data_IF_461777235173
#
_entry.id   IF_461777235173
#
_cell.length_a   1.000
_cell.length_b   1.000
_cell.length_c   1.000
_cell.angle_alpha   90.00
_cell.angle_beta   90.00
_cell.angle_gamma   90.00
#
_symmetry.space_group_name_H-M   'P 1'
#
loop_
_entity.id
_entity.type
_entity.pdbx_description
1 polymer ?
#
# COMPACT_ATOMS: atom_id res chain seq x y z
N UNK A 1 -36.19 31.38 -37.99
CA UNK A 1 -35.64 32.41 -37.80
C UNK A 1 -35.80 33.33 -37.18
N UNK A 2 -34.82 33.84 -35.99
CA UNK A 2 -33.89 34.52 -35.54
C UNK A 2 -32.83 34.73 -34.71
N UNK A 3 -32.16 35.84 -34.94
CA UNK A 3 -30.85 36.45 -35.42
C UNK A 3 -30.06 36.17 -34.41
N UNK A 4 -28.88 36.33 -34.09
CA UNK A 4 -27.95 36.71 -33.09
C UNK A 4 -27.97 37.97 -32.95
N UNK A 5 -27.90 38.26 -31.34
CA UNK A 5 -27.44 39.38 -30.93
C UNK A 5 -25.94 39.34 -30.29
N UNK A 6 -24.43 39.45 -30.49
CA UNK A 6 -23.48 39.23 -29.65
C UNK A 6 -23.53 40.61 -28.74
N UNK A 7 -22.86 40.89 -27.60
CA UNK A 7 -22.62 42.18 -26.95
C UNK A 7 -21.29 41.79 -26.82
N UNK A 8 -20.45 42.56 -27.23
CA UNK A 8 -18.77 42.60 -26.82
C UNK A 8 -18.68 43.19 -25.50
N UNK A 9 -17.69 43.31 -24.87
CA UNK A 9 -17.32 43.46 -23.43
C UNK A 9 -16.81 44.78 -24.37
N UNK A 10 -16.98 46.16 -23.39
CA UNK A 10 -16.46 47.34 -23.15
C UNK A 10 -14.33 47.60 -22.65
N UNK A 11 -13.47 48.14 -23.50
CA UNK A 11 -12.12 47.85 -23.30
C UNK A 11 -11.93 49.00 -22.23
N UNK A 12 -11.28 48.16 -21.22
CA UNK A 12 -10.56 49.22 -19.56
C UNK A 12 -9.95 50.02 -20.17
N UNK A 13 -9.48 51.25 -19.95
CA UNK A 13 -8.92 52.03 -20.07
C UNK A 13 -7.64 52.05 -19.07
N UNK A 14 -6.23 51.79 -19.92
CA UNK A 14 -4.82 51.40 -18.71
C UNK A 14 -4.45 53.00 -18.44
N UNK A 15 -4.70 53.35 -17.17
CA UNK A 15 -3.34 54.42 -16.35
C UNK A 15 -2.67 54.50 -16.42
N UNK A 16 -1.64 55.17 -17.27
CA UNK A 16 -0.12 55.30 -17.49
C UNK A 16 0.32 55.95 -16.29
N UNK A 17 1.17 55.12 -15.54
CA UNK A 17 1.99 55.76 -14.16
C UNK A 17 3.57 55.84 -14.81
N UNK A 18 3.50 57.34 -14.85
CA UNK A 18 5.04 57.83 -15.70
C UNK A 18 5.66 57.70 -13.92
N UNK A 19 6.94 56.93 -14.80
CA UNK A 19 7.93 56.77 -13.33
C UNK A 19 8.85 57.42 -13.87
N UNK A 20 9.43 58.38 -13.53
CA UNK A 20 10.97 59.23 -13.70
C UNK A 20 11.76 57.96 -13.29
N UNK A 21 12.77 57.87 -13.47
CA UNK A 21 13.97 57.00 -13.32
C UNK A 21 15.05 57.67 -13.22
N UNK A 22 15.12 58.19 -12.31
CA UNK A 22 17.06 58.72 -11.62
C UNK A 22 17.80 58.18 -11.82
N UNK A 23 18.73 58.09 -12.62
CA UNK A 23 19.69 56.69 -12.50
C UNK A 23 20.97 57.46 -11.57
N UNK A 24 21.24 57.37 -10.81
CA UNK A 24 22.35 57.57 -9.33
C UNK A 24 23.60 56.56 -9.68
N UNK A 25 24.52 56.87 -10.19
CA UNK A 25 25.69 56.30 -10.50
C UNK A 25 26.56 56.22 -9.37
N UNK A 26 26.21 55.19 -8.12
CA UNK A 26 27.05 55.40 -7.51
C UNK A 26 28.65 54.33 -7.81
N UNK A 27 29.62 54.40 -8.22
CA UNK A 27 30.36 53.83 -8.52
C UNK A 27 31.01 52.80 -7.32
N UNK A 28 30.28 51.39 -6.93
CA UNK A 28 30.56 50.27 -6.28
C UNK A 28 32.04 50.07 -6.31
N UNK A 29 32.88 50.44 -5.56
CA UNK A 29 34.23 49.99 -5.46
C UNK A 29 34.48 48.18 -4.90
N UNK A 30 34.69 47.39 -5.80
CA UNK A 30 34.66 46.25 -5.65
C UNK A 30 36.12 45.91 -5.31
N UNK A 31 36.38 46.19 -3.74
CA UNK A 31 37.25 45.52 -3.02
C UNK A 31 37.66 44.03 -3.11
N UNK A 32 37.98 43.08 -4.00
CA UNK A 32 38.16 41.74 -3.90
C UNK A 32 38.48 41.14 -2.54
N UNK A 33 38.24 39.97 -2.05
CA UNK A 33 38.11 39.94 -1.17
C UNK A 33 39.12 39.05 -0.94
N UNK A 34 40.27 38.19 -0.17
CA UNK A 34 41.54 37.53 -0.92
C UNK A 34 40.71 36.25 -0.60
N UNK A 35 41.11 35.89 -1.96
CA UNK A 35 41.09 34.05 -2.04
C UNK A 35 41.57 32.93 -1.78
N UNK A 36 41.86 33.50 -0.07
CA UNK A 36 42.18 32.36 1.05
C UNK A 36 42.14 32.50 2.15
N UNK A 37 40.83 32.33 2.49
CA UNK A 37 40.57 31.90 3.93
C UNK A 37 40.80 30.85 3.98
N UNK A 38 41.64 30.73 5.35
CA UNK A 38 42.14 28.82 5.71
C UNK A 38 40.21 28.75 6.10
N UNK A 39 39.89 27.47 5.38
CA UNK A 39 39.06 26.63 5.57
C UNK A 39 38.89 26.29 7.38
N UNK A 40 37.92 26.90 7.74
CA UNK A 40 37.63 26.64 9.04
C UNK A 40 36.93 25.05 8.90
N UNK A 41 37.76 23.84 9.76
CA UNK A 41 36.66 22.75 9.45
C UNK A 41 35.58 22.90 9.54
N UNK A 42 34.64 23.05 8.53
CA UNK A 42 33.73 23.05 8.40
C UNK A 42 33.19 21.74 7.88
N UNK A 43 32.53 21.11 9.09
CA UNK A 43 31.95 19.97 8.26
C UNK A 43 30.89 20.25 7.31
N UNK A 44 30.91 19.55 5.98
CA UNK A 44 29.81 19.71 4.82
C UNK A 44 28.35 19.61 5.51
N UNK A 45 27.99 20.21 5.54
CA UNK A 45 26.38 20.08 5.73
C UNK A 45 25.54 19.93 4.51
N UNK A 46 25.20 18.34 4.11
CA UNK A 46 24.78 17.86 3.00
C UNK A 46 24.74 16.24 3.03
N UNK A 47 23.84 15.72 2.12
CA UNK A 47 23.64 14.29 1.96
C UNK A 47 24.82 13.97 2.02
N UNK A 48 25.47 14.31 0.86
CA UNK A 48 27.23 13.79 0.39
C UNK A 48 27.85 14.73 0.98
N UNK A 49 28.28 13.68 2.04
CA UNK A 49 29.78 13.81 2.80
C UNK A 49 30.93 13.05 2.17
N UNK A 50 31.61 14.13 1.12
CA UNK A 50 32.64 13.25 0.28
C UNK A 50 33.72 12.63 1.63
N UNK A 51 34.01 11.52 1.17
CA UNK A 51 35.03 10.40 2.53
C UNK A 51 36.36 11.33 2.36
N UNK A 52 36.59 11.27 3.82
CA UNK A 52 37.74 11.75 4.02
C UNK A 52 39.62 10.93 3.61
N UNK A 53 40.17 10.55 3.07
CA UNK A 53 41.26 10.41 3.56
C UNK A 53 42.34 10.70 4.15
N UNK A 54 42.35 9.62 5.14
CA UNK A 54 43.57 9.90 6.30
C UNK A 54 44.97 8.86 5.58
N UNK A 55 45.68 9.33 5.30
CA UNK A 55 46.80 8.45 4.59
C UNK A 55 46.16 7.56 3.36
N UNK A 56 46.71 6.30 3.03
CA UNK A 56 46.69 5.08 2.26
C UNK A 56 45.07 4.81 2.08
N UNK A 57 44.17 5.06 2.93
CA UNK A 57 42.94 4.87 3.37
C UNK A 57 41.64 5.87 3.23
N UNK A 58 40.69 5.17 2.81
CA UNK A 58 39.64 6.52 2.92
C UNK A 58 38.91 5.87 4.03
N UNK A 59 38.87 6.89 5.32
CA UNK A 59 37.99 6.81 6.06
C UNK A 59 36.23 7.38 5.63
N UNK A 60 35.74 6.94 6.31
CA UNK A 60 34.32 7.67 5.64
C UNK A 60 33.42 6.94 6.70
N UNK A 61 33.18 6.89 8.15
CA UNK A 61 32.23 6.62 8.91
C UNK A 61 31.26 7.21 8.46
N UNK A 62 30.50 8.01 7.31
CA UNK A 62 28.99 8.56 7.26
C UNK A 62 28.08 7.91 8.03
N UNK A 63 27.42 7.99 9.33
CA UNK A 63 26.01 7.18 9.51
C UNK A 63 25.51 8.35 9.05
N UNK A 64 24.41 7.95 7.53
CA UNK A 64 23.35 8.76 7.05
C UNK A 64 22.29 7.81 8.11
N UNK A 65 21.38 8.36 9.22
CA UNK A 65 20.26 8.35 9.71
C UNK A 65 19.44 7.39 8.55
N UNK A 66 19.37 6.21 9.03
CA UNK A 66 18.63 5.46 7.76
C UNK A 66 16.95 6.01 8.69
N UNK A 67 16.01 6.31 7.84
CA UNK A 67 15.10 6.72 8.13
C UNK A 67 14.47 5.45 8.86
N UNK A 68 13.50 5.06 9.65
CA UNK A 68 12.58 3.66 10.13
C UNK A 68 12.09 4.03 9.43
N UNK A 69 11.85 2.30 9.15
CA UNK A 69 10.48 1.80 8.18
C UNK A 69 8.89 2.30 8.87
N UNK A 70 7.96 3.17 8.29
CA UNK A 70 6.43 3.28 8.98
C UNK A 70 5.83 2.92 7.93
N UNK A 71 4.48 2.68 8.49
CA UNK A 71 3.05 2.30 7.65
C UNK A 71 2.68 3.89 7.16
N UNK A 72 3.04 3.62 5.96
CA UNK A 72 1.97 5.55 4.88
C UNK A 72 1.12 5.82 5.83
N UNK A 73 0.69 7.11 5.43
CA UNK A 73 -0.84 7.56 5.98
C UNK A 73 -2.07 7.01 5.76
N UNK A 74 -1.76 6.75 4.08
CA UNK A 74 -2.41 6.14 3.38
C UNK A 74 -3.22 5.13 3.59
N UNK A 75 -2.45 4.05 3.84
CA UNK A 75 -2.75 2.81 4.62
C UNK A 75 -3.36 2.34 6.14
N UNK A 76 -3.06 3.55 6.67
CA UNK A 76 -3.58 3.76 8.10
C UNK A 76 -4.86 4.27 7.80
N UNK A 77 -5.20 5.46 6.77
CA UNK A 77 -6.81 5.74 6.74
C UNK A 77 -7.92 4.69 5.93
N UNK A 78 -6.98 3.99 4.67
CA UNK A 78 -7.45 2.86 4.10
C UNK A 78 -8.02 1.56 4.86
N UNK A 79 -7.14 1.22 5.84
CA UNK A 79 -7.15 -0.04 6.69
C UNK A 79 -6.41 -0.97 6.82
N UNK A 80 -6.17 -1.09 8.02
CA UNK A 80 -5.16 -2.38 8.35
C UNK A 80 -5.14 -3.48 8.50
N UNK A 81 -6.68 -4.24 8.08
CA UNK A 81 -7.12 -5.44 8.03
C UNK A 81 -6.58 -6.12 7.13
N UNK A 82 -6.33 -7.54 7.63
CA UNK A 82 -5.77 -8.57 6.36
C UNK A 82 -6.87 -8.78 5.33
N UNK A 83 -7.91 -9.09 5.36
CA UNK A 83 -8.91 -8.35 4.62
C UNK A 83 -10.38 -8.39 4.79
N UNK A 84 -10.93 -7.96 3.69
CA UNK A 84 -12.20 -7.10 4.26
C UNK A 84 -13.69 -7.51 5.22
N UNK A 85 -13.73 -9.36 4.77
CA UNK A 85 -14.49 -9.84 5.69
C UNK A 85 -13.48 -10.62 6.88
N UNK A 86 -12.32 -10.44 7.29
CA UNK A 86 -11.60 -11.23 8.48
C UNK A 86 -10.36 -10.32 8.43
N UNK A 87 -10.10 -9.64 9.39
CA UNK A 87 -8.98 -8.75 9.85
C UNK A 87 -7.87 -9.17 10.10
N UNK A 88 -7.75 -10.40 10.74
CA UNK A 88 -6.29 -11.30 11.54
C UNK A 88 -6.07 -12.29 10.29
N UNK A 89 -4.94 -12.83 10.79
CA UNK A 89 -3.96 -13.35 9.96
C UNK A 89 -4.33 -15.17 10.09
N UNK A 90 -4.07 -15.77 9.38
CA UNK A 90 -5.20 -17.30 9.27
C UNK A 90 -3.71 -18.53 9.01
N UNK A 91 -2.46 -17.88 9.28
CA UNK A 91 -1.42 -19.05 9.14
C UNK A 91 -0.31 -18.48 9.78
N UNK A 92 0.53 -19.33 10.55
CA UNK A 92 1.32 -18.58 11.01
C UNK A 92 2.35 -18.12 10.71
N UNK A 93 3.03 -18.45 9.17
CA UNK A 93 3.57 -17.63 8.31
C UNK A 93 3.69 -16.45 7.84
N UNK A 94 2.08 -16.45 8.08
CA UNK A 94 1.90 -14.82 7.19
C UNK A 94 1.65 -13.86 7.95
N UNK A 95 2.75 -12.86 7.59
CA UNK A 95 2.71 -11.55 8.32
C UNK A 95 1.25 -10.19 7.93
N UNK A 96 1.17 -9.89 9.43
CA UNK A 96 0.04 -9.11 9.38
C UNK A 96 0.28 -7.81 8.36
N UNK A 97 -0.63 -7.59 7.90
CA UNK A 97 -0.79 -6.03 6.69
C UNK A 97 -0.14 -4.81 7.49
N UNK A 98 -0.21 -4.52 8.96
CA UNK A 98 0.40 -3.26 9.08
C UNK A 98 2.10 -3.35 9.32
N UNK A 99 2.77 -4.55 9.22
CA UNK A 99 3.98 -5.48 9.08
C UNK A 99 4.44 -5.12 7.74
N UNK A 100 3.80 -5.93 6.99
CA UNK A 100 4.14 -6.54 5.44
C UNK A 100 3.65 -5.45 4.55
N UNK A 101 3.29 -4.03 4.74
CA UNK A 101 3.25 -2.81 4.16
C UNK A 101 3.85 -1.94 4.74
N UNK A 102 4.47 -1.69 5.51
CA UNK A 102 5.99 -0.80 6.27
C UNK A 102 7.35 -0.63 4.77
N UNK A 103 7.01 0.38 5.05
CA UNK A 103 8.69 0.91 3.83
C UNK A 103 8.33 2.04 2.63
N UNK A 104 9.52 2.34 2.14
CA UNK A 104 9.65 3.50 1.43
C UNK A 104 8.92 3.11 -0.26
N UNK A 105 8.46 1.41 -0.60
CA UNK A 105 7.87 1.00 -1.53
C UNK A 105 6.34 1.54 -1.63
N UNK A 106 5.83 1.86 -0.71
CA UNK A 106 4.26 1.73 0.12
C UNK A 106 3.91 3.28 0.04
N UNK A 107 4.73 4.31 0.08
CA UNK A 107 4.30 5.76 0.38
C UNK A 107 3.79 6.06 -0.50
N UNK A 108 4.09 6.50 -1.69
CA UNK A 108 3.03 6.54 -2.90
C UNK A 108 2.24 5.54 -3.49
N UNK A 109 2.06 4.81 -2.59
CA UNK A 109 0.77 4.14 -4.03
C UNK A 109 -0.21 4.06 -2.87
N UNK A 110 -1.45 4.51 -4.37
CA UNK A 110 -3.12 4.37 -3.59
C UNK A 110 -3.78 3.12 -3.38
N UNK A 111 -3.98 2.76 -2.12
CA UNK A 111 -4.66 1.85 -1.70
C UNK A 111 -6.17 0.97 -2.25
N UNK A 112 -6.80 2.23 -2.74
CA UNK A 112 -8.16 1.84 -3.19
C UNK A 112 -8.08 0.53 -4.19
N UNK A 113 -6.86 1.07 -4.61
CA UNK A 113 -6.91 0.45 -6.16
C UNK A 113 -5.34 -0.87 -6.27
N UNK A 114 -5.47 -0.82 -5.25
CA UNK A 114 -4.55 -2.32 -4.65
C UNK A 114 -5.40 -3.65 -4.57
N UNK A 115 -5.17 -4.94 -5.19
CA UNK A 115 -6.01 -6.31 -5.02
C UNK A 115 -6.21 -6.23 -3.37
N UNK A 116 -7.49 -6.35 -3.13
CA UNK A 116 -8.07 -6.48 -2.04
C UNK A 116 -9.40 -7.98 -1.64
N UNK A 117 -8.64 -9.14 -2.02
CA UNK A 117 -9.75 -10.44 -2.03
C UNK A 117 -9.99 -10.49 -0.94
N UNK A 118 -11.40 -11.01 -0.56
CA UNK A 118 -11.97 -11.76 0.46
C UNK A 118 -10.88 -12.99 0.95
N UNK A 119 -11.35 -13.49 2.56
CA UNK A 119 -10.62 -14.22 2.86
C UNK A 119 -11.46 -15.44 2.66
N UNK A 120 -11.47 -16.49 2.19
CA UNK A 120 -11.82 -17.88 1.56
C UNK A 120 -12.49 -18.57 2.30
N UNK A 121 -11.78 -18.41 4.17
CA UNK A 121 -11.71 -18.88 5.28
C UNK A 121 -13.32 -18.49 6.03
N UNK A 122 -13.22 -17.52 5.52
CA UNK A 122 -14.45 -16.44 5.98
C UNK A 122 -15.93 -17.27 5.02
N UNK A 123 -15.72 -17.04 3.87
CA UNK A 123 -16.88 -17.70 2.85
C UNK A 123 -17.04 -19.25 2.73
N UNK A 124 -15.86 -19.98 3.29
CA UNK A 124 -16.59 -20.95 3.25
C UNK A 124 -16.97 -21.97 4.66
N UNK A 125 -16.82 -20.93 5.67
CA UNK A 125 -17.12 -20.70 7.76
C UNK A 125 -18.67 -20.27 7.33
N UNK A 126 -18.85 -19.52 6.27
CA UNK A 126 -20.44 -18.77 5.92
C UNK A 126 -21.05 -20.13 5.10
N UNK A 127 -20.65 -20.77 4.45
CA UNK A 127 -21.57 -21.86 3.49
C UNK A 127 -22.21 -22.72 4.90
N UNK A 128 -23.51 -23.36 3.96
CA UNK A 128 -24.22 -24.30 4.94
C UNK A 128 -23.82 -25.25 4.87
N UNK A 129 -24.19 -26.19 6.41
CA UNK A 129 -23.61 -27.32 6.05
C UNK A 129 -24.41 -28.24 6.05
N UNK A 130 -24.22 -29.21 4.17
CA UNK A 130 -24.75 -30.29 3.57
C UNK A 130 -25.53 -31.51 4.63
N UNK A 131 -26.79 -31.46 5.06
CA UNK A 131 -27.38 -32.64 5.57
C UNK A 131 -27.38 -33.84 4.31
N UNK A 132 -26.95 -35.52 4.96
CA UNK A 132 -27.32 -36.25 4.22
C UNK A 132 -27.81 -36.98 5.46
N UNK A 133 -28.53 -38.47 4.29
CA UNK A 133 -29.11 -39.20 4.92
C UNK A 133 -27.84 -40.86 4.70
N UNK A 134 -26.93 -40.39 3.64
CA UNK A 134 -25.78 -41.66 3.49
C UNK A 134 -24.92 -41.65 4.80
N UNK A 135 -23.95 -42.76 4.82
CA UNK A 135 -22.64 -42.81 5.39
C UNK A 135 -21.70 -42.25 5.09
N UNK A 136 -21.46 -42.51 3.78
CA UNK A 136 -20.48 -41.91 2.94
C UNK A 136 -20.96 -40.60 1.58
N UNK A 137 -20.23 -39.94 2.02
CA UNK A 137 -20.68 -38.87 0.58
C UNK A 137 -19.37 -39.26 -0.23
N UNK A 138 -20.25 -38.97 -1.59
CA UNK A 138 -19.23 -38.37 -2.59
C UNK A 138 -19.23 -36.44 -2.90
N UNK A 139 -18.12 -36.16 -2.83
CA UNK A 139 -17.57 -34.77 -3.17
C UNK A 139 -16.93 -34.48 -4.31
N UNK A 140 -16.94 -34.28 -5.79
CA UNK A 140 -16.28 -33.71 -6.43
C UNK A 140 -16.77 -32.29 -7.21
N UNK A 141 -16.84 -31.58 -6.29
CA UNK A 141 -16.53 -29.63 -6.50
C UNK A 141 -18.02 -29.51 -6.91
N UNK A 142 -18.96 -30.30 -7.70
CA UNK A 142 -20.06 -29.60 -7.94
C UNK A 142 -20.11 -29.86 -9.84
N UNK A 143 -19.04 -29.49 -10.44
CA UNK A 143 -18.88 -28.96 -11.78
C UNK A 143 -17.86 -30.53 -12.48
N UNK A 144 -18.52 -31.64 -12.07
CA UNK A 144 -17.54 -32.63 -12.57
C UNK A 144 -15.90 -32.27 -13.05
N UNK A 145 -15.66 -32.35 -14.24
CA UNK A 145 -13.87 -32.23 -14.02
C UNK A 145 -13.53 -30.68 -13.99
N UNK A 146 -14.20 -29.72 -13.88
CA UNK A 146 -13.62 -28.41 -13.71
C UNK A 146 -13.89 -28.70 -12.16
N UNK A 147 -14.32 -29.36 -11.03
CA UNK A 147 -13.90 -29.53 -9.53
C UNK A 147 -13.07 -29.90 -9.49
N UNK A 148 -13.12 -31.15 -8.17
CA UNK A 148 -11.22 -31.54 -7.79
C UNK A 148 -11.77 -32.72 -7.99
N UNK A 149 -10.68 -33.89 -7.88
CA UNK A 149 -10.66 -34.88 -7.64
C UNK A 149 -11.87 -35.56 -7.02
N UNK A 150 -12.69 -36.63 -7.43
CA UNK A 150 -14.09 -37.06 -6.91
C UNK A 150 -12.99 -37.95 -5.34
N UNK A 151 -13.93 -37.44 -4.18
CA UNK A 151 -13.17 -38.18 -2.81
C UNK A 151 -14.56 -38.78 -1.99
N UNK A 152 -14.29 -40.06 -1.33
CA UNK A 152 -15.39 -40.23 -0.43
C UNK A 152 -14.86 -39.84 1.19
N UNK A 153 -16.06 -39.30 1.95
CA UNK A 153 -15.98 -38.52 2.91
C UNK A 153 -16.39 -39.56 4.28
N UNK A 154 -16.09 -39.92 5.08
CA UNK A 154 -17.04 -40.92 6.23
C UNK A 154 -17.35 -39.90 6.85
N UNK A 155 -18.92 -40.19 7.56
CA UNK A 155 -19.90 -39.54 8.07
C UNK A 155 -20.37 -40.35 9.73
N UNK A 156 -19.65 -41.66 9.88
CA UNK A 156 -19.60 -42.06 10.94
C UNK A 156 -19.71 -41.19 12.19
N UNK A 157 -19.12 -41.06 12.06
CA UNK A 157 -18.34 -39.91 13.90
C UNK A 157 -19.31 -38.59 13.64
N UNK A 158 -20.14 -38.46 15.15
CA UNK A 158 -20.99 -37.26 14.92
C UNK A 158 -20.22 -36.10 14.77
N UNK A 159 -21.02 -35.03 14.01
CA UNK A 159 -20.67 -33.11 13.57
C UNK A 159 -19.98 -33.01 12.31
N UNK A 160 -19.76 -32.13 11.78
CA UNK A 160 -19.65 -31.83 10.08
C UNK A 160 -18.13 -32.11 9.82
N UNK A 161 -18.32 -32.90 8.79
CA UNK A 161 -16.79 -33.14 8.13
C UNK A 161 -16.46 -32.33 6.53
N UNK A 162 -15.43 -31.75 6.91
CA UNK A 162 -15.25 -31.20 5.43
C UNK A 162 -14.44 -31.99 4.32
N UNK A 163 -14.90 -31.57 3.56
CA UNK A 163 -14.07 -32.08 2.33
C UNK A 163 -12.20 -31.34 1.95
N UNK A 164 -11.69 -32.47 1.89
CA UNK A 164 -10.04 -31.39 1.83
C UNK A 164 -9.92 -30.93 0.69
N UNK A 165 -10.94 -30.54 -0.34
CA UNK A 165 -10.36 -29.50 -1.32
C UNK A 165 -11.62 -28.32 -1.74
N UNK A 166 -12.93 -28.28 -1.68
CA UNK A 166 -13.58 -27.57 -1.50
C UNK A 166 -14.05 -26.65 -0.23
N UNK A 167 -13.58 -27.69 1.38
CA UNK A 167 -13.86 -27.25 2.17
C UNK A 167 -15.28 -27.10 2.50
N UNK A 168 -16.31 -27.74 1.87
CA UNK A 168 -17.61 -27.91 2.01
C UNK A 168 -18.27 -28.98 3.18
N UNK A 169 -18.77 -28.62 4.31
CA UNK A 169 -19.06 -29.61 5.36
C UNK A 169 -20.38 -30.62 5.44
N UNK A 170 -20.07 -31.60 5.49
CA UNK A 170 -21.61 -32.64 5.40
C UNK A 170 -21.97 -33.25 6.57
N UNK A 171 -23.05 -33.62 6.92
CA UNK A 171 -23.25 -34.01 8.49
C UNK A 171 -24.46 -35.29 8.06
N UNK A 172 -24.42 -36.64 8.63
CA UNK A 172 -25.68 -37.34 8.30
C UNK A 172 -26.43 -36.81 9.59
N UNK A 173 -27.64 -37.32 8.78
CA UNK A 173 -29.01 -37.07 9.63
C UNK A 173 -29.04 -37.79 10.72
N UNK A 174 -29.30 -37.90 11.92
CA UNK A 174 -29.54 -38.64 12.70
C UNK A 174 -30.93 -39.22 12.87
N UNK A 175 -31.31 -39.86 11.95
CA UNK A 175 -32.25 -41.05 12.13
C UNK A 175 -32.60 -42.09 13.05
N UNK A 176 -33.14 -41.86 14.04
CA UNK A 176 -33.45 -42.65 15.17
C UNK A 176 -34.18 -43.76 14.73
N UNK A 177 -32.84 -44.62 15.00
CA UNK A 177 -34.19 -45.92 14.96
C UNK A 177 -34.26 -46.37 16.16
N UNK A 178 -35.41 -46.26 16.56
CA UNK A 178 -36.49 -46.95 17.39
C UNK A 178 -36.22 -48.47 17.21
#
# INVERSE_FOLDING_TARGET
MLSRVMLAPTRALRNHISASRTICTSASLFKSLPTKQEAAPSVAQGDFVRPRTDGHGISAQVQTPIAKATNPPGLVEYGLEQSPNFPETWSESQRPKSEAMKGPRFEQTDYRFQPQPLSAMELISNHPIQMTTQRVVSCDGGDGPLGHPRVYINLDKPGPKGCPYCGIRYQKVDSDHH
#
